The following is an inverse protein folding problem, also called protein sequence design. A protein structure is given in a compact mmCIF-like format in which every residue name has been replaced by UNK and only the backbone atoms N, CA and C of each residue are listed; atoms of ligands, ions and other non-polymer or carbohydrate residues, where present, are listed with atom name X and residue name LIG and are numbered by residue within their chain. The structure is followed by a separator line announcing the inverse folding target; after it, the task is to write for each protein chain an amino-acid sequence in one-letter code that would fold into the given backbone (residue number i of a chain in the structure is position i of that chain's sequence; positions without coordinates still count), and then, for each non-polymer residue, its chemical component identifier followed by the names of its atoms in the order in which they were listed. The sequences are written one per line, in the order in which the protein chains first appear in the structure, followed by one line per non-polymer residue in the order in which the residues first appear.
data_IF_033748380827
#
_entry.id   IF_033748380827
#
_cell.length_a   1.000
_cell.length_b   1.000
_cell.length_c   1.000
_cell.angle_alpha   90.00
_cell.angle_beta   90.00
_cell.angle_gamma   90.00
#
_symmetry.space_group_name_H-M   'P 1'
#
loop_
_entity.id
_entity.type
_entity.pdbx_description
1 polymer ?
#
# COMPACT_ATOMS: atom_id res chain seq x y z
N UNK A 1 -20.20 27.92 1.86
CA UNK A 1 -18.64 27.35 1.33
C UNK A 1 -18.29 26.40 2.47
N UNK A 2 -17.38 25.63 2.29
CA UNK A 2 -16.79 25.09 3.28
C UNK A 2 -15.07 25.40 2.55
N UNK A 3 -14.19 26.25 3.11
CA UNK A 3 -12.80 26.40 3.39
C UNK A 3 -12.27 25.24 3.28
N UNK A 4 -11.38 23.74 2.26
CA UNK A 4 -11.21 22.94 2.62
C UNK A 4 -9.20 23.45 2.93
N UNK A 5 -9.18 23.84 4.22
CA UNK A 5 -7.53 23.68 4.31
C UNK A 5 -6.93 22.73 3.56
N UNK A 6 -5.52 23.45 3.44
CA UNK A 6 -4.85 22.73 2.20
C UNK A 6 -3.87 21.41 3.09
N UNK A 7 -4.48 20.90 3.84
CA UNK A 7 -4.32 19.85 4.71
C UNK A 7 -4.85 18.59 4.05
N UNK A 8 -3.75 17.36 3.49
CA UNK A 8 -3.43 16.21 2.90
C UNK A 8 -4.24 15.42 3.38
N UNK A 9 -5.45 14.67 3.22
CA UNK A 9 -6.83 13.82 3.38
C UNK A 9 -5.55 12.49 4.69
N UNK A 10 -5.96 12.42 5.70
CA UNK A 10 -5.25 11.58 6.51
C UNK A 10 -4.72 9.84 5.97
N UNK A 11 -6.44 9.75 4.82
CA UNK A 11 -6.57 8.25 4.33
C UNK A 11 -4.86 8.52 3.16
N UNK A 12 -4.50 9.64 2.66
CA UNK A 12 -3.50 9.48 1.87
C UNK A 12 -2.15 9.30 2.48
N UNK A 13 -1.95 10.09 4.27
CA UNK A 13 -0.36 9.79 4.49
C UNK A 13 -0.30 8.87 5.11
N UNK A 14 -1.63 7.61 6.09
CA UNK A 14 -1.67 6.70 5.87
C UNK A 14 -0.79 5.88 4.81
N UNK A 15 -1.83 5.93 3.57
CA UNK A 15 -1.19 5.32 2.76
C UNK A 15 0.05 5.02 2.29
N UNK A 16 0.51 6.47 2.16
CA UNK A 16 1.94 6.92 1.58
C UNK A 16 3.18 5.97 2.60
N UNK A 17 2.60 6.22 3.85
CA UNK A 17 3.45 5.56 5.03
C UNK A 17 3.22 4.02 4.68
N UNK A 18 2.35 3.53 4.54
CA UNK A 18 2.23 2.37 4.07
C UNK A 18 3.09 1.68 2.86
N UNK A 19 2.82 2.63 2.16
CA UNK A 19 3.94 2.08 0.73
C UNK A 19 5.47 2.53 0.98
N UNK A 20 5.53 2.94 1.35
CA UNK A 20 6.84 3.35 2.34
C UNK A 20 7.53 2.27 2.28
N UNK A 21 6.51 1.95 4.06
CA UNK A 21 7.27 0.59 4.85
C UNK A 21 7.24 -0.69 4.06
N UNK A 22 6.34 -0.93 2.78
CA UNK A 22 6.33 -2.32 1.62
C UNK A 22 7.22 -2.01 1.33
N UNK A 23 7.61 -1.14 0.37
CA UNK A 23 8.71 -1.22 -0.21
C UNK A 23 9.69 -0.94 -0.03
N UNK A 24 10.16 -0.81 1.80
CA UNK A 24 11.70 -0.90 2.93
C UNK A 24 11.68 -2.69 3.14
N UNK A 25 10.73 -3.49 3.26
CA UNK A 25 10.30 -4.83 3.85
C UNK A 25 10.35 -5.70 2.73
N UNK A 26 9.95 -5.52 1.61
CA UNK A 26 9.94 -5.99 -0.11
C UNK A 26 11.73 -6.08 -0.66
N UNK A 27 12.10 -4.80 -0.19
CA UNK A 27 13.82 -5.00 -0.29
C UNK A 27 14.74 -6.11 0.53
N UNK A 28 14.01 -6.34 1.64
CA UNK A 28 15.14 -7.04 2.58
C UNK A 28 14.96 -8.62 1.78
N UNK A 29 16.37 -9.52 2.03
CA UNK A 29 16.37 -10.24 1.46
C UNK A 29 14.78 -11.38 1.58
N UNK A 30 14.67 -12.51 0.74
CA UNK A 30 13.70 -13.06 0.67
C UNK A 30 13.06 -14.47 2.36
N UNK A 31 14.47 -14.30 2.64
CA UNK A 31 14.15 -15.02 4.23
C UNK A 31 14.64 -14.12 5.26
N UNK A 32 14.26 -13.23 4.99
CA UNK A 32 13.74 -12.17 6.27
C UNK A 32 12.28 -12.39 6.83
N UNK A 33 12.66 -12.59 7.77
CA UNK A 33 11.09 -12.86 8.62
C UNK A 33 10.02 -11.73 8.40
N UNK A 34 10.46 -10.19 8.35
CA UNK A 34 9.36 -9.42 7.83
C UNK A 34 8.53 -9.17 6.60
N UNK A 35 9.59 -10.13 5.53
CA UNK A 35 8.84 -9.86 4.16
C UNK A 35 8.36 -11.61 4.23
N UNK A 36 9.07 -12.62 4.96
CA UNK A 36 8.09 -13.61 4.84
C UNK A 36 6.27 -13.62 5.63
N UNK A 37 6.19 -12.54 6.85
CA UNK A 37 4.79 -12.27 7.45
C UNK A 37 4.22 -11.20 6.96
N UNK A 38 4.51 -10.53 5.64
CA UNK A 38 4.10 -9.91 4.83
C UNK A 38 2.75 -10.45 3.54
N UNK A 39 4.05 -11.90 3.43
CA UNK A 39 2.61 -12.93 2.43
C UNK A 39 2.14 -13.86 3.29
N UNK A 40 2.15 -14.09 4.45
CA UNK A 40 1.94 -14.82 5.24
C UNK A 40 0.30 -15.09 5.95
N UNK A 41 -0.27 -16.00 4.84
CA UNK A 41 -1.52 -16.48 5.40
C UNK A 41 -1.69 -17.27 6.82
N UNK A 42 -2.25 -16.60 8.24
CA UNK A 42 -2.54 -17.42 9.17
C UNK A 42 -3.76 -18.27 8.51
N UNK A 43 -3.51 -19.85 8.82
CA UNK A 43 -4.16 -20.77 8.55
C UNK A 43 -4.88 -20.94 9.37
N UNK A 44 -6.46 -21.25 9.75
CA UNK A 44 -7.25 -21.29 11.15
C UNK A 44 -8.67 -20.58 10.67
N UNK A 45 -9.78 -21.36 11.16
CA UNK A 45 -11.04 -20.75 11.28
C UNK A 45 -11.19 -19.40 12.25
N UNK A 46 -11.10 -18.27 11.67
CA UNK A 46 -11.50 -17.05 12.41
C UNK A 46 -12.69 -17.10 13.13
N UNK A 47 -12.79 -16.18 14.33
CA UNK A 47 -14.33 -16.26 14.71
C UNK A 47 -15.66 -15.47 14.03
N UNK A 48 -16.28 -16.12 13.73
CA UNK A 48 -17.34 -15.42 13.27
C UNK A 48 -17.90 -14.17 14.23
N UNK A 49 -17.99 -12.98 13.28
CA UNK A 49 -18.14 -11.83 13.81
C UNK A 49 -16.64 -11.07 13.58
N UNK A 50 -15.57 -11.10 13.47
CA UNK A 50 -14.23 -10.59 13.77
C UNK A 50 -14.37 -10.01 12.57
N UNK A 51 -13.92 -8.72 12.41
CA UNK A 51 -13.59 -7.38 10.75
C UNK A 51 -12.50 -8.82 9.58
N UNK A 52 -13.20 -8.28 8.88
CA UNK A 52 -12.34 -9.46 7.71
C UNK A 52 -11.06 -8.45 7.02
N UNK A 53 -10.70 -7.44 8.05
CA UNK A 53 -9.90 -6.77 7.81
C UNK A 53 -8.06 -6.45 8.15
N UNK A 54 -7.64 -7.87 7.70
CA UNK A 54 -6.26 -8.04 7.47
C UNK A 54 -4.99 -7.15 6.90
N UNK A 55 -4.11 -6.87 7.44
CA UNK A 55 -2.80 -5.90 6.89
C UNK A 55 -2.53 -6.46 5.41
N UNK A 56 -2.37 -7.86 4.67
CA UNK A 56 -2.81 -8.62 3.76
C UNK A 56 -3.80 -8.23 2.30
N UNK A 57 -5.24 -8.21 2.95
CA UNK A 57 -6.43 -7.39 2.64
C UNK A 57 -6.13 -6.52 2.08
N UNK A 58 -5.77 -5.43 2.86
CA UNK A 58 -5.34 -4.15 2.67
C UNK A 58 -4.29 -3.68 1.59
N UNK A 59 -3.43 -4.18 1.21
CA UNK A 59 -2.50 -4.56 0.86
C UNK A 59 -2.61 -4.92 -0.78
N UNK A 60 -3.68 -6.03 -0.68
CA UNK A 60 -3.90 -6.88 -1.99
C UNK A 60 -5.17 -6.08 -2.49
N UNK A 61 -5.40 -4.55 -1.52
CA UNK A 61 -6.78 -4.17 -2.38
C UNK A 61 -6.08 -2.65 -2.88
N UNK A 62 -5.32 -2.30 -2.49
CA UNK A 62 -4.62 -1.09 -2.94
C UNK A 62 -3.32 -1.51 -3.87
N UNK A 63 -2.86 -2.67 -3.81
CA UNK A 63 -2.26 -2.84 -5.04
C UNK A 63 -3.32 -2.91 -6.40
N UNK A 64 -4.30 -3.93 -6.22
CA UNK A 64 -5.33 -4.15 -7.26
C UNK A 64 -6.11 -2.99 -7.94
N UNK A 65 -6.11 -1.85 -6.90
CA UNK A 65 -6.32 -0.16 -6.88
C UNK A 65 -5.11 0.23 -8.54
N UNK A 66 -4.08 -0.08 -8.25
CA UNK A 66 -2.69 0.38 -9.10
C UNK A 66 -2.87 -0.80 -10.26
N UNK A 67 -3.87 -1.53 -10.51
CA UNK A 67 -4.02 -2.15 -11.66
C UNK A 67 -2.44 -2.87 -11.94
N UNK A 68 -1.75 -3.51 -10.83
CA UNK A 68 -0.57 -3.91 -10.85
C UNK A 68 -0.76 -5.60 -9.86
N UNK A 69 0.26 -6.45 -10.21
CA UNK A 69 0.15 -7.09 -9.68
C UNK A 69 1.53 -7.62 -8.47
N UNK A 70 2.06 -8.51 -7.35
CA UNK A 70 2.65 -8.74 -6.79
C UNK A 70 4.35 -8.95 -7.38
N UNK A 71 3.77 -9.45 -8.13
CA UNK A 71 5.03 -9.88 -9.07
C UNK A 71 5.80 -8.69 -9.78
N UNK A 72 5.03 -7.98 -10.02
CA UNK A 72 5.51 -6.71 -10.82
C UNK A 72 5.46 -5.15 -9.36
N UNK A 73 4.98 -5.49 -8.71
CA UNK A 73 5.17 -4.21 -7.63
C UNK A 73 6.95 -5.28 -6.95
N UNK A 74 7.37 -6.28 -6.73
CA UNK A 74 8.41 -6.50 -6.53
C UNK A 74 9.46 -6.18 -7.64
N UNK A 75 9.52 -6.36 -8.47
CA UNK A 75 10.58 -5.82 -9.94
C UNK A 75 10.26 -4.29 -9.52
N UNK A 76 9.26 -3.41 -9.01
CA UNK A 76 9.68 -1.91 -9.24
C UNK A 76 9.99 -1.74 -7.83
N UNK A 77 10.02 -2.60 -6.96
CA UNK A 77 10.77 -1.74 -5.86
C UNK A 77 11.98 -2.15 -5.29
N UNK A 78 12.34 -3.12 -6.46
CA UNK A 78 13.81 -3.21 -6.35
C UNK A 78 14.69 -2.10 -7.33
N UNK A 79 13.87 -1.30 -8.44
CA UNK A 79 13.72 -0.20 -8.64
C UNK A 79 13.99 1.17 -7.73
N UNK A 80 14.75 1.42 -7.53
CA UNK A 80 14.50 2.42 -6.00
C UNK A 80 13.82 3.96 -7.30
N UNK A 81 13.80 4.36 -8.29
CA UNK A 81 13.68 5.16 -9.29
C UNK A 81 12.22 4.86 -9.35
N UNK A 82 11.70 4.15 -10.64
CA UNK A 82 10.60 3.62 -10.52
C UNK A 82 9.66 3.69 -9.04
N UNK A 83 10.34 2.81 -8.32
CA UNK A 83 9.45 3.02 -6.60
C UNK A 83 8.89 4.44 -6.28
N UNK A 84 9.95 5.39 -6.09
CA UNK A 84 9.70 6.75 -5.82
C UNK A 84 9.02 7.29 -6.60
N UNK A 85 8.75 6.88 -8.36
CA UNK A 85 7.88 7.27 -8.60
C UNK A 85 6.63 7.46 -8.79
N UNK A 86 6.35 5.68 -8.27
CA UNK A 86 5.04 5.11 -8.47
C UNK A 86 4.33 5.30 -7.09
N UNK A 87 5.32 5.73 -5.51
CA UNK A 87 4.87 6.36 -4.43
C UNK A 87 4.66 7.85 -4.41
N UNK A 88 5.17 8.80 -5.10
CA UNK A 88 4.58 9.99 -5.58
C UNK A 88 3.24 10.02 -6.34
N UNK A 89 2.88 9.08 -7.34
CA UNK A 89 2.02 9.14 -8.15
C UNK A 89 0.63 8.91 -7.46
N UNK A 90 1.05 7.82 -6.61
CA UNK A 90 -0.08 7.66 -5.62
C UNK A 90 -1.11 8.49 -4.89
N UNK A 91 0.04 9.82 -4.39
CA UNK A 91 -0.59 11.12 -3.98
C UNK A 91 -0.96 12.17 -4.35
N UNK A 92 -0.42 12.08 -5.66
CA UNK A 92 -1.26 12.88 -7.21
C UNK A 92 -1.86 12.93 -7.61
N UNK A 93 -2.34 11.75 -7.58
CA UNK A 93 -3.45 11.24 -8.40
C UNK A 93 -4.94 11.20 -7.76
N UNK A 94 -5.11 11.49 -6.59
CA UNK A 94 -6.27 12.00 -5.85
C UNK A 94 -6.55 13.51 -5.86
N UNK A 95 -5.16 14.36 -6.23
CA UNK A 95 -5.50 15.71 -6.50
C UNK A 95 -6.36 16.41 -7.06
N UNK A 96 -6.38 15.34 -8.36
CA UNK A 96 -6.87 15.98 -9.84
C UNK A 96 -8.44 15.64 -9.76
N UNK A 97 -8.85 14.62 -8.74
CA UNK A 97 -10.42 14.40 -8.85
C UNK A 97 -11.07 15.13 -7.97
N UNK A 98 -10.26 16.38 -7.81
CA UNK A 98 -11.19 17.48 -6.90
C UNK A 98 -11.90 18.29 -7.65
N UNK A 99 -11.42 18.44 -9.14
CA UNK A 99 -12.77 19.16 -10.58
C UNK A 99 -13.95 18.29 -10.73
N UNK A 100 -15.30 18.88 -10.01
CA UNK A 100 -16.45 18.48 -10.97
C UNK A 100 -17.39 19.01 -8.90
#
# INVERSE_FOLDING_TARGET
MRERTNQLPAEEEIRKRRWKWIGHTLRKSSNCITRQALTWNPEGKRRRRRPKNTLRRIIEADIKRMNNNWKELERIVQDRVGWRMLVRNLCSFTRSNGRK
#
